data_IF_178293674142
#
_entry.id   IF_178293674142
#
_cell.length_a   1.000
_cell.length_b   1.000
_cell.length_c   1.000
_cell.angle_alpha   90.00
_cell.angle_beta   90.00
_cell.angle_gamma   90.00
#
_symmetry.space_group_name_H-M   'P 1'
#
loop_
_entity.id
_entity.type
_entity.pdbx_description
1 polymer ?
#
# COMPACT_ATOMS: atom_id res chain seq x y z
N UNK A 1 13.12 7.68 -16.88
CA UNK A 1 12.29 6.69 -15.42
C UNK A 1 11.59 8.21 -14.51
N UNK A 2 10.50 8.33 -14.63
CA UNK A 2 9.86 9.24 -13.64
C UNK A 2 9.16 8.91 -12.57
N UNK A 3 9.22 9.27 -11.23
CA UNK A 3 8.68 8.98 -10.18
C UNK A 3 7.31 9.88 -10.34
N UNK A 4 5.88 9.82 -10.17
CA UNK A 4 4.72 10.23 -10.47
C UNK A 4 3.98 9.77 -8.63
N UNK A 5 3.66 11.06 -8.34
CA UNK A 5 2.69 11.37 -6.85
C UNK A 5 1.40 11.56 -6.94
N UNK A 6 0.89 10.50 -6.36
CA UNK A 6 -0.85 9.96 -5.87
C UNK A 6 -1.39 10.50 -4.82
N UNK A 7 -1.76 11.72 -4.58
CA UNK A 7 -2.31 11.34 -2.98
C UNK A 7 -4.07 11.47 -3.20
N UNK A 8 -4.31 9.85 -2.21
CA UNK A 8 -5.72 9.84 -1.98
C UNK A 8 -5.55 9.90 0.24
N UNK A 9 -6.86 10.88 -0.42
CA UNK A 9 -7.39 11.90 1.07
C UNK A 9 -8.41 10.75 1.57
N UNK A 10 -8.50 10.70 2.66
CA UNK A 10 -9.71 9.73 3.35
C UNK A 10 -10.26 10.26 4.46
N UNK A 11 -11.21 10.16 4.66
CA UNK A 11 -12.87 11.11 5.80
C UNK A 11 -12.78 8.99 6.45
N UNK A 12 -12.81 8.84 7.53
CA UNK A 12 -13.54 7.54 8.19
C UNK A 12 -15.00 8.06 8.60
N UNK A 13 -15.60 6.98 8.76
CA UNK A 13 -16.94 6.79 9.30
C UNK A 13 -16.87 7.03 10.52
N UNK A 14 -18.27 7.20 11.10
CA UNK A 14 -18.64 7.42 12.97
C UNK A 14 -17.86 6.21 13.49
N UNK A 15 -17.73 5.13 12.97
CA UNK A 15 -17.09 3.40 13.65
C UNK A 15 -15.70 3.94 13.22
N UNK A 16 -15.04 4.39 12.65
CA UNK A 16 -13.37 4.26 12.59
C UNK A 16 -12.94 4.42 11.27
N UNK A 17 -13.99 3.36 10.53
CA UNK A 17 -13.28 2.50 9.47
C UNK A 17 -13.81 3.49 8.00
N UNK A 18 -12.78 3.00 6.77
CA UNK A 18 -13.06 3.48 5.90
C UNK A 18 -12.28 2.75 4.39
N UNK A 19 -13.12 3.04 3.33
CA UNK A 19 -12.98 2.16 2.16
C UNK A 19 -12.71 3.49 1.10
N UNK A 20 -11.23 3.84 0.36
CA UNK A 20 -11.10 4.53 -0.50
C UNK A 20 -9.87 3.86 -1.74
N UNK A 21 -10.61 4.08 -2.84
CA UNK A 21 -9.53 4.04 -4.04
C UNK A 21 -8.41 5.07 -4.45
N UNK A 22 -7.15 4.85 -5.16
CA UNK A 22 -6.73 5.71 -5.85
C UNK A 22 -7.18 5.77 -7.25
N UNK A 23 -6.64 7.21 -8.43
CA UNK A 23 -6.80 7.34 -9.62
C UNK A 23 -6.68 5.77 -10.25
N UNK A 24 -6.58 5.47 -11.35
CA UNK A 24 -5.93 4.29 -11.95
C UNK A 24 -5.17 4.49 -12.44
N UNK A 25 -3.76 3.49 -11.77
CA UNK A 25 -2.37 3.62 -11.84
C UNK A 25 -1.86 2.34 -12.55
N UNK A 26 -1.00 2.76 -13.42
CA UNK A 26 0.13 1.87 -14.21
C UNK A 26 1.53 2.35 -13.93
N UNK A 27 2.56 1.58 -13.90
CA UNK A 27 4.35 1.93 -13.64
C UNK A 27 3.88 0.56 -12.57
N UNK A 28 5.53 0.79 -11.91
CA UNK A 28 5.79 0.09 -10.57
C UNK A 28 5.52 1.37 -9.62
N UNK A 29 5.53 -0.08 -8.54
CA UNK A 29 5.17 0.84 -6.97
C UNK A 29 6.32 1.17 -6.21
N UNK A 30 7.13 2.52 -6.23
CA UNK A 30 8.07 2.96 -5.62
C UNK A 30 7.94 2.68 -4.13
N UNK A 31 6.75 3.58 -3.40
CA UNK A 31 6.25 3.80 -2.07
C UNK A 31 5.38 4.10 -1.76
N UNK A 32 4.53 3.56 -0.46
CA UNK A 32 2.88 4.20 0.30
C UNK A 32 3.59 5.13 1.02
N UNK A 33 3.24 6.45 1.28
CA UNK A 33 3.22 7.08 2.81
C UNK A 33 2.19 7.20 2.96
N UNK A 34 2.09 7.04 4.42
CA UNK A 34 1.09 7.31 4.78
C UNK A 34 1.88 8.62 5.76
N UNK A 35 0.57 9.70 5.94
CA UNK A 35 0.21 11.07 6.30
C UNK A 35 -0.90 11.12 7.07
N UNK A 36 -0.30 10.44 8.44
CA UNK A 36 -1.05 11.05 9.78
C UNK A 36 -1.15 12.40 10.28
N UNK A 37 -2.68 13.12 10.03
CA UNK A 37 -3.12 14.24 9.71
C UNK A 37 -3.98 14.73 11.07
N UNK A 38 -4.88 13.78 11.24
CA UNK A 38 -5.54 13.80 12.11
C UNK A 38 -6.30 12.49 12.62
N UNK A 39 -5.95 11.37 12.19
CA UNK A 39 -6.68 10.16 12.44
C UNK A 39 -6.21 9.99 13.66
N UNK A 40 -6.76 9.03 14.35
CA UNK A 40 -6.08 8.32 15.77
C UNK A 40 -4.97 7.85 15.88
N UNK A 41 -4.59 7.71 17.47
CA UNK A 41 -3.41 6.36 17.23
C UNK A 41 -3.70 4.90 17.35
N UNK A 42 -3.30 4.36 16.80
CA UNK A 42 -3.46 3.08 16.75
C UNK A 42 -4.04 2.87 15.65
N UNK A 43 -3.91 3.22 14.15
CA UNK A 43 -4.43 3.27 13.23
C UNK A 43 -4.16 1.57 12.61
N UNK A 44 -5.18 0.87 12.17
CA UNK A 44 -5.24 -0.37 11.50
C UNK A 44 -5.33 -0.13 9.76
N UNK A 45 -4.38 -0.54 8.70
CA UNK A 45 -5.20 -0.31 7.65
C UNK A 45 -4.45 -2.07 6.68
N UNK A 46 -5.39 -2.25 5.36
CA UNK A 46 -5.18 -3.05 4.56
C UNK A 46 -5.26 -2.19 3.21
N UNK A 47 -3.92 -2.34 2.72
CA UNK A 47 -3.85 -1.49 1.21
C UNK A 47 -3.35 -2.65 0.40
N UNK A 48 -4.41 -2.93 -1.01
CA UNK A 48 -4.09 -3.85 -1.72
C UNK A 48 -4.51 -3.68 -3.18
N UNK A 49 -3.88 -3.97 -4.15
CA UNK A 49 -4.26 -3.89 -5.66
C UNK A 49 -6.15 -3.71 -5.46
N UNK A 50 -6.79 -3.38 -6.19
CA UNK A 50 -8.41 -3.21 -6.35
C UNK A 50 -8.68 -4.68 -7.14
N UNK A 51 -7.98 -4.44 -8.43
CA UNK A 51 -8.24 -5.63 -9.59
C UNK A 51 -7.61 -7.55 -8.86
N UNK A 52 -6.61 -7.45 -8.24
CA UNK A 52 -6.11 -8.88 -8.01
C UNK A 52 -6.00 -9.15 -6.41
N UNK A 53 -6.40 -8.16 -5.79
CA UNK A 53 -6.58 -8.37 -3.85
C UNK A 53 -4.95 -8.26 -4.23
N UNK A 54 -3.77 -8.55 -4.61
CA UNK A 54 -2.46 -8.45 -3.87
C UNK A 54 -2.13 -7.68 -3.15
N UNK A 55 -1.25 -7.74 -2.15
CA UNK A 55 -1.20 -7.43 -0.79
C UNK A 55 -0.05 -6.14 -1.38
N UNK A 56 -0.74 -4.88 -0.96
CA UNK A 56 0.46 -4.00 -1.14
C UNK A 56 0.87 -3.51 0.44
N UNK A 57 0.87 -3.28 1.23
CA UNK A 57 1.16 -3.27 2.70
C UNK A 57 -0.06 -3.48 3.17
N UNK A 58 0.56 -3.95 4.44
CA UNK A 58 -0.57 -4.28 5.87
C UNK A 58 -0.23 -4.16 6.77
N UNK A 59 -0.67 -3.07 7.89
CA UNK A 59 0.46 -2.70 9.08
C UNK A 59 -0.94 -2.29 10.15
N UNK A 60 -0.75 -2.74 11.53
CA UNK A 60 -1.71 -2.34 12.66
C UNK A 60 -1.10 -1.44 13.72
N UNK A 61 -1.49 -0.69 14.36
CA UNK A 61 -1.21 0.16 15.43
C UNK A 61 -0.24 1.10 15.27
N UNK A 62 -0.64 1.85 13.80
CA UNK A 62 -0.16 3.19 13.35
C UNK A 62 -0.20 4.07 13.97
N UNK A 63 0.67 5.00 14.90
CA UNK A 63 0.86 6.32 15.69
C UNK A 63 1.73 7.53 15.16
N UNK A 64 2.37 6.64 13.84
CA UNK A 64 2.76 8.03 13.06
C UNK A 64 3.09 7.86 11.53
N UNK A 65 3.37 9.53 10.90
CA UNK A 65 3.44 9.18 9.55
C UNK A 65 4.70 8.13 9.22
N UNK A 66 4.70 7.56 8.29
CA UNK A 66 5.62 6.26 7.96
C UNK A 66 5.25 6.19 6.43
N UNK A 67 6.56 6.03 6.13
CA UNK A 67 6.72 5.19 4.65
C UNK A 67 6.68 3.46 4.64
N UNK A 68 6.47 3.02 3.69
CA UNK A 68 7.00 1.48 3.11
C UNK A 68 7.15 1.55 1.45
N UNK A 69 8.37 0.72 1.42
CA UNK A 69 8.66 0.34 -0.04
C UNK A 69 7.87 -1.05 -0.59
N UNK A 70 6.91 -1.09 -0.54
CA UNK A 70 6.53 -2.76 -0.91
C UNK A 70 7.27 -3.91 -2.62
N UNK A 71 7.85 -4.84 -1.85
CA UNK A 71 8.15 -5.43 -2.89
C UNK A 71 7.59 -6.69 -2.93
N UNK A 72 7.66 -7.71 -4.09
CA UNK A 72 6.79 -8.71 -4.22
C UNK A 72 8.57 -9.56 -4.33
N UNK A 73 7.95 -11.26 -3.84
CA UNK A 73 9.13 -12.39 -4.07
C UNK A 73 8.74 -12.75 -6.09
N UNK A 74 10.05 -12.36 -6.37
CA UNK A 74 10.04 -12.99 -7.86
C UNK A 74 9.92 -14.31 -7.49
N UNK A 75 9.34 -15.53 -8.89
CA UNK A 75 9.33 -16.81 -8.49
C UNK A 75 10.38 -17.73 -10.26
N UNK A 76 10.96 -18.70 -10.37
CA UNK A 76 10.79 -19.32 -11.09
C UNK A 76 9.58 -19.97 -12.12
N UNK A 77 10.04 -20.80 -13.05
CA UNK A 77 8.62 -21.14 -13.96
C UNK A 77 8.28 -22.16 -13.04
N UNK A 78 8.25 -23.17 -12.18
CA UNK A 78 7.49 -23.80 -11.27
C UNK A 78 6.80 -22.95 -9.60
N UNK A 79 6.72 -21.55 -10.10
CA UNK A 79 5.76 -20.90 -9.10
C UNK A 79 6.77 -21.19 -7.64
N UNK A 80 7.89 -21.34 -7.74
CA UNK A 80 8.43 -21.40 -6.56
C UNK A 80 9.52 -19.51 -6.14
N UNK A 81 9.55 -19.05 -5.14
CA UNK A 81 9.85 -18.08 -4.83
C UNK A 81 11.78 -18.32 -5.06
N UNK A 82 12.63 -17.50 -6.10
CA UNK A 82 13.68 -17.48 -6.18
C UNK A 82 14.66 -17.12 -5.20
N UNK A 83 15.75 -17.55 -4.61
CA UNK A 83 16.58 -17.26 -3.45
C UNK A 83 17.81 -17.14 -3.63
N UNK A 84 18.50 -16.10 -3.06
CA UNK A 84 19.67 -15.85 -3.44
C UNK A 84 20.72 -17.14 -3.40
N UNK A 85 20.07 -17.89 -2.25
CA UNK A 85 21.09 -19.33 -1.40
C UNK A 85 19.81 -20.05 -1.47
N UNK A 86 20.11 -21.96 -1.57
CA UNK A 86 18.96 -22.89 -0.93
C UNK A 86 18.89 -22.17 0.40
N UNK A 87 17.58 -22.16 0.79
CA UNK A 87 16.66 -22.12 1.58
C UNK A 87 17.25 -20.49 2.57
N UNK A 88 17.59 -19.29 1.48
CA UNK A 88 17.46 -18.48 2.06
C UNK A 88 16.33 -17.26 1.60
N UNK A 89 16.97 -15.81 1.93
CA UNK A 89 15.92 -14.76 1.06
C UNK A 89 15.27 -14.85 -0.15
N UNK A 90 13.83 -14.85 -0.30
CA UNK A 90 13.79 -14.11 -1.62
C UNK A 90 14.30 -12.93 -2.30
N UNK A 91 14.68 -13.28 -3.76
CA UNK A 91 14.83 -12.42 -4.40
C UNK A 91 13.60 -11.34 -4.86
N UNK A 92 13.80 -10.37 -4.17
CA UNK A 92 12.67 -8.94 -4.25
C UNK A 92 12.35 -8.38 -5.59
N UNK A 93 11.00 -7.62 -6.21
CA UNK A 93 11.55 -6.88 -6.97
C UNK A 93 9.87 -5.84 -6.67
N UNK A 94 10.13 -4.13 -7.30
CA UNK A 94 8.74 -3.64 -7.58
C UNK A 94 7.68 -4.33 -7.91
N UNK A 95 6.46 -4.13 -7.31
CA UNK A 95 5.20 -4.66 -7.50
C UNK A 95 4.64 -3.93 -8.57
N UNK A 96 3.86 -4.36 -9.83
CA UNK A 96 3.88 -3.52 -10.61
C UNK A 96 2.18 -3.54 -10.77
N UNK A 97 1.83 -2.31 -11.35
CA UNK A 97 0.03 -1.90 -11.09
C UNK A 97 -0.23 -1.35 -12.73
N UNK A 98 -0.91 -2.21 -13.18
CA UNK A 98 -1.40 -2.45 -14.58
C UNK A 98 -2.99 -1.91 -15.02
N UNK A 99 -2.74 -0.40 -15.15
CA UNK A 99 -3.68 0.01 -15.24
C UNK A 99 -5.09 -0.53 -13.63
N UNK A 100 -4.88 -0.37 -12.89
CA UNK A 100 -5.19 -0.80 -11.69
C UNK A 100 -5.30 0.52 -10.11
N UNK A 101 -6.04 0.52 -9.64
CA UNK A 101 -6.35 0.72 -8.14
C UNK A 101 -5.88 0.72 -7.35
N UNK A 102 -5.62 1.06 -6.32
CA UNK A 102 -4.73 0.75 -5.13
C UNK A 102 -6.02 1.19 -4.03
N UNK A 103 -6.82 0.11 -3.72
CA UNK A 103 -7.78 0.13 -2.61
C UNK A 103 -6.94 0.45 -0.83
N UNK A 104 -7.37 1.07 -0.46
CA UNK A 104 -6.35 0.88 1.44
C UNK A 104 -8.28 1.35 1.92
N UNK A 105 -8.26 0.00 2.65
CA UNK A 105 -8.98 -0.31 3.81
C UNK A 105 -9.08 0.54 5.10
N UNK A 106 -9.41 1.03 5.77
CA UNK A 106 -8.85 1.29 7.13
C UNK A 106 -9.68 0.66 8.31
N UNK A 107 -9.57 0.22 9.18
CA UNK A 107 -10.32 -0.42 10.47
C UNK A 107 -10.77 0.07 11.35
N UNK A 108 -9.47 0.68 12.01
CA UNK A 108 -9.85 2.06 13.28
C UNK A 108 -8.78 2.92 12.97
N UNK A 109 -9.26 4.45 12.21
CA UNK A 109 -9.12 5.17 12.22
C UNK A 109 -9.41 6.99 13.16
N UNK A 110 -10.43 6.54 14.10
CA UNK A 110 -11.20 7.30 14.82
C UNK A 110 -12.55 7.81 14.00
N UNK A 111 -13.05 8.08 14.89
CA UNK A 111 -14.28 8.64 14.80
C UNK A 111 -14.11 10.13 13.84
N UNK A 112 -14.84 9.84 12.55
CA UNK A 112 -15.14 11.13 11.71
C UNK A 112 -13.45 12.25 11.52
N UNK A 113 -12.68 11.28 11.11
CA UNK A 113 -10.96 11.90 11.61
C UNK A 113 -10.42 11.93 10.02
N UNK A 114 -9.75 12.30 9.41
CA UNK A 114 -8.95 12.11 8.29
C UNK A 114 -7.46 11.83 7.86
N UNK A 115 -7.11 11.69 7.08
CA UNK A 115 -5.67 11.72 7.02
C UNK A 115 -5.49 11.27 5.34
N UNK A 116 -4.05 11.26 5.20
CA UNK A 116 -3.83 10.94 3.44
C UNK A 116 -2.70 9.81 2.98
N UNK A 117 -2.85 9.26 2.00
CA UNK A 117 -1.68 8.63 1.46
C UNK A 117 -0.99 8.97 0.24
N UNK A 118 0.44 8.66 0.48
CA UNK A 118 0.54 9.38 -1.02
C UNK A 118 1.49 7.95 -1.74
N UNK A 119 0.72 7.88 -2.68
CA UNK A 119 1.86 6.47 -3.75
C UNK A 119 2.31 6.69 -4.98
N UNK A 120 3.67 6.80 -4.24
CA UNK A 120 4.78 6.83 -5.54
C UNK A 120 4.77 5.93 -6.34
N UNK A 121 4.26 6.26 -7.88
CA UNK A 121 4.57 5.29 -8.73
C UNK A 121 5.85 5.74 -9.89
N UNK A 122 7.03 4.89 -10.73
CA UNK A 122 7.74 5.00 -11.39
C UNK A 122 6.98 4.66 -12.68
N UNK A 123 7.06 5.42 -13.57
CA UNK A 123 6.53 5.03 -15.47
C UNK A 123 7.36 5.81 -16.20
#
# INVERSE_FOLDING_TARGET
MTVRRFEVSVVTAADGSATVFSPWLSGKLAAIHYLKTDFADGVDFTITSEATGEGLWVEANVNAATARYPRAATHNSSGVAALYASGGTAVQAPITLGRDRVKIAIAAGGNAKSGKFLILIED
#
